data_IF_057658551217
#
_entry.id   IF_057658551217
#
_cell.length_a   1.000
_cell.length_b   1.000
_cell.length_c   1.000
_cell.angle_alpha   90.00
_cell.angle_beta   90.00
_cell.angle_gamma   90.00
#
_symmetry.space_group_name_H-M   'P 1'
#
loop_
_entity.id
_entity.type
_entity.pdbx_description
1 polymer ?
#
# COMPACT_ATOMS: atom_id res chain seq x y z
N UNK A 1 -25.38 50.46 -4.65
CA UNK A 1 -24.46 49.30 -4.87
C UNK A 1 -24.09 49.18 -6.72
N UNK A 2 -22.51 49.12 -6.66
CA UNK A 2 -21.91 49.15 -7.61
C UNK A 2 -22.11 47.46 -8.50
N UNK A 3 -22.55 47.49 -9.95
CA UNK A 3 -22.59 46.60 -10.60
C UNK A 3 -21.89 45.70 -10.72
N UNK A 4 -20.37 45.64 -10.36
CA UNK A 4 -19.58 45.27 -10.32
C UNK A 4 -19.18 43.89 -9.04
N UNK A 5 -19.92 44.39 -7.89
CA UNK A 5 -20.44 43.47 -7.02
C UNK A 5 -21.35 42.43 -7.03
N UNK A 6 -22.12 43.07 -7.55
CA UNK A 6 -23.46 41.95 -8.47
C UNK A 6 -22.57 41.21 -9.49
N UNK A 7 -22.00 41.50 -10.19
CA UNK A 7 -21.23 40.14 -10.95
C UNK A 7 -19.98 39.24 -10.67
N UNK A 8 -19.72 39.92 -9.45
CA UNK A 8 -18.67 39.42 -8.63
C UNK A 8 -19.20 37.94 -7.80
N UNK A 9 -20.47 38.44 -7.31
CA UNK A 9 -21.48 37.12 -6.55
C UNK A 9 -22.25 36.10 -7.37
N UNK A 10 -22.26 36.79 -8.89
CA UNK A 10 -23.29 35.93 -10.04
C UNK A 10 -21.84 34.87 -10.66
N UNK A 11 -20.58 35.26 -10.22
CA UNK A 11 -19.43 33.77 -10.52
C UNK A 11 -19.24 33.14 -9.85
N UNK A 12 -19.38 33.47 -8.68
CA UNK A 12 -19.11 32.90 -7.52
C UNK A 12 -19.92 31.40 -7.04
N UNK A 13 -21.41 31.24 -7.46
CA UNK A 13 -22.38 30.69 -7.42
C UNK A 13 -23.20 29.67 -8.54
N UNK A 14 -22.16 29.29 -9.35
CA UNK A 14 -22.50 28.24 -10.32
C UNK A 14 -23.59 27.42 -9.98
N UNK A 15 -23.13 26.57 -8.85
CA UNK A 15 -24.23 25.48 -8.22
C UNK A 15 -25.16 25.53 -6.77
N UNK A 16 -25.43 26.77 -6.65
CA UNK A 16 -26.26 26.97 -5.19
C UNK A 16 -25.54 26.75 -4.01
N UNK A 17 -24.18 26.68 -4.01
CA UNK A 17 -23.75 26.35 -2.67
C UNK A 17 -23.15 27.93 -2.45
N UNK A 18 -23.28 27.71 -0.88
CA UNK A 18 -22.28 29.03 -0.76
C UNK A 18 -21.10 29.08 -0.35
N UNK A 19 -19.86 30.00 -0.40
CA UNK A 19 -19.08 29.91 -0.03
C UNK A 19 -18.05 29.52 0.79
N UNK A 20 -19.16 28.82 2.03
CA UNK A 20 -18.32 28.17 3.08
C UNK A 20 -18.69 26.95 2.63
N UNK A 21 -19.80 26.23 2.06
CA UNK A 21 -19.32 24.67 1.68
C UNK A 21 -18.76 24.57 0.26
N UNK A 22 -18.33 25.16 -0.42
CA UNK A 22 -17.26 25.12 -1.26
C UNK A 22 -16.00 24.96 -0.81
N UNK A 23 -15.72 25.94 0.37
CA UNK A 23 -14.49 25.73 0.62
C UNK A 23 -14.60 24.33 1.79
N UNK A 24 -15.39 24.07 2.71
CA UNK A 24 -15.66 22.54 2.91
C UNK A 24 -15.49 21.45 2.19
N UNK A 25 -16.40 21.40 1.06
CA UNK A 25 -16.12 20.44 -0.47
C UNK A 25 -14.74 20.15 -0.58
N UNK A 26 -14.15 21.52 -1.14
CA UNK A 26 -12.45 21.74 -1.26
C UNK A 26 -11.75 20.90 -0.33
N UNK A 27 -12.20 21.50 0.62
CA UNK A 27 -10.87 20.83 2.31
C UNK A 27 -11.14 19.10 2.03
N UNK A 28 -12.14 18.51 2.22
CA UNK A 28 -12.39 17.65 2.13
C UNK A 28 -12.47 16.60 1.09
N UNK A 29 -12.43 16.85 -0.20
CA UNK A 29 -11.83 16.52 -1.38
C UNK A 29 -10.08 16.69 -1.30
N UNK A 30 -9.58 17.41 -0.63
CA UNK A 30 -8.31 17.66 -0.45
C UNK A 30 -7.63 16.73 0.77
N UNK A 31 -8.15 15.91 1.78
CA UNK A 31 -8.26 15.22 2.92
C UNK A 31 -8.39 14.01 2.27
N UNK A 32 -9.30 13.45 1.09
CA UNK A 32 -9.75 12.17 0.48
C UNK A 32 -8.11 12.33 -0.35
N UNK A 33 -7.96 12.83 -1.08
CA UNK A 33 -6.54 12.96 -1.91
C UNK A 33 -5.77 12.25 -1.51
N UNK A 34 -5.24 13.39 -0.55
CA UNK A 34 -3.85 12.96 0.65
C UNK A 34 -4.39 11.42 1.32
N UNK A 35 -5.24 11.20 1.53
CA UNK A 35 -5.66 9.70 2.42
C UNK A 35 -5.23 8.97 0.98
N UNK A 36 -6.15 8.85 0.33
CA UNK A 36 -5.66 7.55 -0.78
C UNK A 36 -4.14 7.64 -1.53
N UNK A 37 -3.65 8.79 -1.19
CA UNK A 37 -2.03 9.07 -1.53
C UNK A 37 -1.30 8.18 -1.13
N UNK A 38 -1.77 7.94 0.39
CA UNK A 38 -1.14 7.85 1.58
C UNK A 38 -1.49 5.89 1.85
N UNK A 39 -2.80 5.81 1.42
CA UNK A 39 -2.84 4.60 1.26
C UNK A 39 -2.13 3.52 0.19
N UNK A 40 -2.08 4.32 -0.76
CA UNK A 40 -1.22 4.03 -2.21
C UNK A 40 0.53 3.23 -1.95
N UNK A 41 0.66 4.70 -1.06
CA UNK A 41 2.26 4.88 -0.76
C UNK A 41 2.48 3.70 0.09
N UNK A 42 1.76 3.07 1.27
CA UNK A 42 2.34 2.24 2.25
C UNK A 42 1.92 0.96 1.44
N UNK A 43 0.67 0.50 0.46
CA UNK A 43 0.62 -0.54 -0.59
C UNK A 43 1.88 -0.93 -0.84
N UNK A 44 2.48 0.28 -1.64
CA UNK A 44 3.83 0.08 -2.80
C UNK A 44 4.87 -0.02 -2.09
N UNK A 45 4.89 0.51 -0.60
CA UNK A 45 6.22 0.11 0.01
C UNK A 45 6.11 -1.22 0.63
N UNK A 46 5.36 -1.49 1.42
CA UNK A 46 5.20 -2.83 1.91
C UNK A 46 5.22 -4.17 0.46
N UNK A 47 4.86 -3.72 -0.80
CA UNK A 47 5.41 -4.46 -2.06
C UNK A 47 6.59 -4.47 -2.15
N UNK A 48 7.33 -3.90 -1.79
CA UNK A 48 8.70 -3.60 -2.11
C UNK A 48 9.16 -4.27 -1.10
N UNK A 49 9.29 -4.28 0.53
CA UNK A 49 9.67 -4.69 1.44
C UNK A 49 9.30 -6.69 0.88
N UNK A 50 8.34 -6.86 0.31
CA UNK A 50 8.03 -8.30 0.46
C UNK A 50 8.57 -8.75 -0.87
N UNK A 51 9.21 -7.97 -1.79
CA UNK A 51 9.98 -8.51 -3.07
C UNK A 51 11.71 -8.68 -2.77
N UNK A 52 11.23 -7.67 -1.70
CA UNK A 52 13.25 -7.84 -1.59
C UNK A 52 13.37 -9.16 -0.64
N UNK A 53 12.17 -9.31 0.36
CA UNK A 53 12.20 -10.44 1.14
C UNK A 53 11.96 -11.61 0.54
N UNK A 54 11.21 -12.09 -0.30
CA UNK A 54 11.09 -12.50 -1.60
C UNK A 54 12.48 -12.84 -2.28
N UNK A 55 13.64 -12.08 -2.63
CA UNK A 55 14.53 -12.19 -3.13
C UNK A 55 15.39 -13.11 -2.40
N UNK A 56 15.42 -12.48 -0.83
CA UNK A 56 16.80 -12.23 0.17
C UNK A 56 16.62 -13.59 0.81
N UNK A 57 15.50 -14.49 1.14
CA UNK A 57 15.00 -15.29 2.11
C UNK A 57 14.80 -16.60 1.12
N UNK A 58 14.35 -16.29 -0.05
CA UNK A 58 13.61 -17.59 -0.73
C UNK A 58 14.29 -17.27 -2.20
N UNK A 59 15.23 -16.85 -2.84
CA UNK A 59 16.10 -16.52 -3.92
C UNK A 59 15.37 -16.09 -5.21
N UNK A 60 14.53 -15.56 -5.14
CA UNK A 60 13.45 -14.94 -5.96
C UNK A 60 14.07 -13.85 -7.00
N UNK A 61 14.51 -14.19 -8.23
CA UNK A 61 15.57 -13.34 -9.07
C UNK A 61 14.04 -12.67 -9.88
N UNK A 62 14.29 -11.49 -10.71
CA UNK A 62 13.22 -10.93 -11.65
C UNK A 62 11.99 -11.58 -12.08
N UNK A 63 12.48 -12.66 -12.83
CA UNK A 63 11.43 -13.50 -13.21
C UNK A 63 10.27 -14.11 -12.43
N UNK A 64 10.64 -14.65 -11.60
CA UNK A 64 9.91 -14.61 -10.17
C UNK A 64 8.89 -13.72 -9.44
N UNK A 65 9.43 -12.50 -9.09
CA UNK A 65 8.70 -11.67 -8.64
C UNK A 65 8.19 -10.97 -9.88
N UNK A 66 8.21 -11.12 -10.85
CA UNK A 66 7.31 -10.47 -12.04
C UNK A 66 5.94 -11.32 -11.98
N UNK A 67 6.64 -12.77 -12.43
CA UNK A 67 5.61 -13.53 -11.95
C UNK A 67 4.30 -13.15 -10.37
N UNK A 68 4.90 -12.86 -9.71
CA UNK A 68 4.20 -12.84 -8.18
C UNK A 68 2.91 -11.42 -8.72
N UNK A 69 3.47 -10.00 -9.64
CA UNK A 69 3.24 -9.35 -9.70
C UNK A 69 2.43 -9.34 -10.53
N UNK A 70 2.39 -10.35 -11.49
CA UNK A 70 0.89 -10.17 -12.67
C UNK A 70 -0.08 -11.05 -11.94
N UNK A 71 0.33 -12.15 -11.30
CA UNK A 71 -1.12 -12.60 -10.49
C UNK A 71 -1.57 -12.13 -9.61
N UNK A 72 -0.79 -10.87 -8.61
CA UNK A 72 -1.71 -10.58 -8.03
C UNK A 72 -2.53 -9.21 -8.34
N UNK A 73 -2.06 -8.90 -9.48
CA UNK A 73 -2.80 -7.78 -10.67
C UNK A 73 -4.08 -8.97 -11.63
N UNK A 74 -3.94 -10.00 -11.51
CA UNK A 74 -5.26 -10.45 -11.91
C UNK A 74 -5.82 -10.95 -10.84
N UNK A 75 -5.29 -10.96 -9.24
CA UNK A 75 -6.38 -11.29 -8.33
C UNK A 75 -7.27 -9.95 -7.95
N UNK A 76 -6.59 -8.98 -8.60
CA UNK A 76 -7.47 -7.56 -8.25
C UNK A 76 -8.25 -7.24 -9.49
N UNK A 77 -7.64 -7.78 -10.53
CA UNK A 77 -9.00 -7.24 -11.85
C UNK A 77 -10.03 -8.12 -11.66
N UNK A 78 -9.94 -9.61 -10.76
CA UNK A 78 -10.83 -10.52 -10.22
C UNK A 78 -11.99 -9.99 -9.05
N UNK A 79 -11.66 -9.33 -8.23
CA UNK A 79 -11.55 -8.21 -7.02
C UNK A 79 -12.90 -7.36 -7.34
N UNK A 80 -12.52 -6.35 -8.17
CA UNK A 80 -13.09 -5.91 -9.15
C UNK A 80 -13.99 -6.08 -9.90
N UNK A 81 -14.00 -7.02 -10.69
CA UNK A 81 -15.51 -7.40 -11.56
C UNK A 81 -15.87 -8.26 -10.26
N UNK A 82 -16.35 -8.31 -9.02
CA UNK A 82 -16.79 -9.13 -7.86
C UNK A 82 -16.81 -10.22 -7.65
N UNK A 83 -15.58 -11.20 -8.61
CA UNK A 83 -15.63 -12.50 -8.35
C UNK A 83 -15.11 -12.94 -7.40
N UNK A 84 -14.19 -11.83 -6.26
CA UNK A 84 -13.42 -12.49 -5.28
C UNK A 84 -13.63 -11.04 -4.45
N UNK A 85 -13.75 -11.85 -3.19
CA UNK A 85 -13.91 -10.29 -2.11
C UNK A 85 -12.78 -11.05 -1.08
N UNK A 86 -11.68 -9.69 -0.52
CA UNK A 86 -10.74 -9.53 0.09
C UNK A 86 -11.23 -10.50 1.38
N UNK A 87 -12.33 -10.74 1.95
CA UNK A 87 -12.57 -11.02 3.27
C UNK A 87 -13.00 -12.59 2.79
N UNK A 88 -13.55 -13.09 1.31
CA UNK A 88 -13.10 -14.77 1.17
C UNK A 88 -11.84 -15.05 1.03
N UNK A 89 -10.71 -14.39 0.49
CA UNK A 89 -9.48 -14.59 0.53
C UNK A 89 -8.79 -14.93 1.78
N UNK A 90 -8.86 -13.57 2.49
CA UNK A 90 -8.50 -14.27 4.42
C UNK A 90 -9.13 -15.35 4.54
N UNK A 91 -10.77 -15.51 4.79
CA UNK A 91 -10.73 -16.65 5.18
C UNK A 91 -10.54 -18.03 4.57
N UNK A 92 -10.14 -17.83 3.63
CA UNK A 92 -9.26 -19.38 2.92
C UNK A 92 -8.07 -19.33 3.68
N UNK A 93 -7.02 -18.48 3.79
CA UNK A 93 -5.67 -18.51 4.21
C UNK A 93 -5.93 -18.85 5.74
N UNK A 94 -6.91 -17.70 6.42
CA UNK A 94 -6.53 -18.60 7.59
C UNK A 94 -7.67 -20.35 8.29
N UNK A 95 -8.22 -20.65 7.10
CA UNK A 95 -9.09 -21.88 7.44
C UNK A 95 -8.72 -22.74 6.66
N UNK A 96 -7.80 -22.85 5.60
CA UNK A 96 -6.96 -24.14 5.29
C UNK A 96 -5.60 -23.80 5.09
N UNK A 97 -5.15 -22.92 5.53
CA UNK A 97 -3.52 -22.90 5.58
C UNK A 97 -3.00 -22.30 6.67
N UNK A 98 -3.98 -21.72 7.55
CA UNK A 98 -3.59 -21.39 9.05
C UNK A 98 -2.51 -19.99 8.99
N UNK A 99 -3.31 -19.21 7.84
CA UNK A 99 -2.28 -18.06 7.30
C UNK A 99 -3.11 -16.89 8.03
N UNK A 100 -3.09 -15.97 9.33
CA UNK A 100 -3.70 -14.96 9.84
C UNK A 100 -3.16 -13.60 9.08
N UNK A 101 -3.74 -13.08 8.15
CA UNK A 101 -3.30 -11.86 7.65
C UNK A 101 -3.95 -10.92 8.57
N UNK A 102 -4.89 -10.63 9.25
CA UNK A 102 -5.86 -9.89 10.28
C UNK A 102 -5.07 -9.94 11.14
N UNK A 103 -4.21 -10.76 12.01
CA UNK A 103 -3.65 -11.15 13.09
C UNK A 103 -2.42 -10.85 12.75
N UNK A 104 -1.66 -10.57 11.80
CA UNK A 104 -0.36 -10.34 11.21
C UNK A 104 -0.19 -8.69 11.26
N UNK A 105 -1.34 -8.31 10.31
CA UNK A 105 -1.75 -6.50 10.70
C UNK A 105 -2.30 -5.65 11.80
N UNK A 106 -2.30 -6.56 12.60
CA UNK A 106 -2.61 -5.82 14.32
C UNK A 106 -1.46 -6.13 14.86
N UNK A 107 -0.43 -6.68 14.80
CA UNK A 107 0.90 -6.57 15.37
C UNK A 107 1.50 -5.02 14.87
N UNK A 108 0.85 -3.95 13.64
CA UNK A 108 1.64 -3.60 13.36
C UNK A 108 1.05 -1.98 14.04
N UNK A 109 2.65 -1.53 15.33
CA UNK A 109 2.11 -0.18 15.89
C UNK A 109 1.51 0.78 14.97
N UNK A 110 0.65 1.46 15.15
CA UNK A 110 0.42 2.97 14.43
C UNK A 110 1.21 3.84 14.37
N UNK A 111 2.13 4.41 15.37
CA UNK A 111 3.47 4.98 15.00
C UNK A 111 4.12 4.23 13.62
N UNK A 112 4.22 2.78 13.20
CA UNK A 112 5.53 2.35 12.26
C UNK A 112 5.05 2.72 11.11
N UNK A 113 3.25 3.05 10.96
CA UNK A 113 2.64 3.93 9.83
C UNK A 113 3.09 4.74 9.63
N UNK A 114 3.33 5.98 10.11
CA UNK A 114 4.35 7.66 9.96
C UNK A 114 5.49 7.18 9.03
N UNK A 115 6.36 6.51 9.62
CA UNK A 115 7.63 6.01 9.02
C UNK A 115 7.39 5.47 7.52
N UNK A 116 6.46 4.40 8.02
CA UNK A 116 5.87 3.21 6.23
C UNK A 116 5.85 4.74 5.12
N UNK A 117 5.22 5.71 5.06
CA UNK A 117 4.05 6.31 4.44
C UNK A 117 5.26 7.60 4.42
N UNK A 118 5.82 7.81 4.89
CA UNK A 118 7.06 9.44 5.26
C UNK A 118 6.06 10.05 5.69
N UNK A 119 5.59 10.35 6.70
CA UNK A 119 4.63 11.43 7.03
C UNK A 119 4.71 11.57 8.06
N UNK A 120 4.75 12.39 9.57
CA UNK A 120 4.93 12.83 10.68
C UNK A 120 3.61 12.59 11.14
N UNK A 121 2.32 12.73 11.13
CA UNK A 121 1.37 12.80 11.67
C UNK A 121 0.33 12.27 10.52
N UNK A 122 -0.82 11.38 11.02
CA UNK A 122 -1.55 10.47 10.50
C UNK A 122 -2.85 10.65 11.33
N UNK A 123 -4.21 10.80 10.72
CA UNK A 123 -5.34 10.34 11.67
C UNK A 123 -5.74 9.61 11.56
N UNK A 124 -6.49 9.54 12.90
CA UNK A 124 -6.99 7.57 12.90
C UNK A 124 -7.47 6.81 11.91
N UNK A 125 -8.43 7.33 11.51
CA UNK A 125 -8.72 7.23 9.80
C UNK A 125 -8.17 6.82 9.27
N UNK A 126 -6.81 7.32 8.45
CA UNK A 126 -6.19 7.53 7.77
C UNK A 126 -5.54 6.08 7.85
N UNK A 127 -4.90 6.29 9.25
CA UNK A 127 -4.27 4.96 9.59
C UNK A 127 -4.78 3.63 9.89
N UNK A 128 -5.82 3.09 10.16
CA UNK A 128 -7.17 2.64 9.80
C UNK A 128 -7.32 2.14 8.30
N UNK A 129 -7.11 3.41 7.63
CA UNK A 129 -7.39 2.90 6.00
C UNK A 129 -6.09 1.95 5.37
N UNK A 130 -5.00 3.02 5.72
CA UNK A 130 -3.14 2.38 5.57
C UNK A 130 -3.28 0.78 5.98
N UNK A 131 -3.56 0.65 7.46
CA UNK A 131 -3.50 -1.09 7.86
C UNK A 131 -4.74 -1.51 7.05
N UNK A 132 -6.21 -1.52 6.45
CA UNK A 132 -6.94 -2.02 5.68
C UNK A 132 -5.94 -2.36 4.41
N UNK A 133 -5.25 -1.54 4.01
CA UNK A 133 -4.62 -1.65 2.28
C UNK A 133 -3.87 -2.74 2.46
N UNK A 134 -2.70 -2.93 3.67
CA UNK A 134 -1.61 -3.15 3.86
C UNK A 134 -2.22 -4.67 4.02
N UNK A 135 -3.16 -5.35 5.03
CA UNK A 135 -3.99 -6.56 5.31
C UNK A 135 -4.98 -7.52 3.76
N UNK A 136 -4.74 -6.19 2.94
CA UNK A 136 -5.45 -6.17 1.68
C UNK A 136 -4.15 -6.67 0.48
N UNK A 137 -3.24 -6.07 0.61
CA UNK A 137 -1.86 -6.96 -0.24
C UNK A 137 -1.63 -8.25 0.29
N UNK A 138 -1.37 -8.11 1.76
CA UNK A 138 -1.10 -9.60 2.24
C UNK A 138 -1.41 -10.42 1.97
N UNK A 139 -3.25 -10.84 1.87
CA UNK A 139 -4.00 -11.46 1.60
C UNK A 139 -3.73 -11.92 0.16
N UNK A 140 -3.68 -10.94 -1.03
CA UNK A 140 -3.05 -11.29 -2.31
C UNK A 140 -1.90 -11.53 -2.07
N UNK A 141 -1.01 -11.20 -1.25
CA UNK A 141 0.04 -11.92 -1.65
C UNK A 141 0.44 -13.39 -1.35
N UNK A 142 -0.36 -13.73 -0.24
CA UNK A 142 -0.65 -14.59 0.55
C UNK A 142 -1.64 -15.87 -0.72
N UNK A 143 -2.11 -15.68 -1.33
CA UNK A 143 -2.87 -16.71 -2.16
C UNK A 143 -2.01 -16.56 -3.03
N UNK A 144 -1.44 -15.47 -3.79
CA UNK A 144 -0.37 -15.89 -4.64
C UNK A 144 0.42 -17.11 -4.51
N UNK A 145 1.50 -16.48 -3.31
CA UNK A 145 2.26 -17.56 -2.93
C UNK A 145 1.92 -18.77 -2.83
N UNK A 146 0.84 -19.00 -2.49
CA UNK A 146 -0.05 -20.14 -1.67
C UNK A 146 -0.09 -21.96 -2.99
N UNK A 147 -0.79 -20.49 -4.16
CA UNK A 147 -1.58 -21.24 -5.29
C UNK A 147 -0.78 -21.19 -6.47
N UNK A 148 0.12 -19.80 -7.14
CA UNK A 148 0.34 -19.51 -8.06
C UNK A 148 2.55 -20.02 -7.90
N UNK A 149 2.80 -19.72 -6.59
CA UNK A 149 4.41 -20.13 -6.19
C UNK A 149 4.32 -21.79 -5.86
N UNK A 150 3.24 -22.30 -5.15
CA UNK A 150 3.48 -23.19 -4.67
C UNK A 150 4.01 -23.23 -3.36
N UNK A 151 4.39 -22.08 -2.61
CA UNK A 151 5.32 -22.05 -1.39
C UNK A 151 4.19 -22.45 -0.50
N UNK A 152 5.04 -23.19 1.09
CA UNK A 152 4.55 -23.75 2.03
C UNK A 152 4.23 -22.27 2.39
N UNK A 153 2.59 -23.16 3.37
CA UNK A 153 2.63 -22.09 4.87
C UNK A 153 2.94 -21.55 5.83
N UNK A 154 4.10 -22.30 5.61
CA UNK A 154 5.17 -21.90 6.89
C UNK A 154 6.06 -21.18 6.78
N UNK A 155 6.42 -20.86 5.20
CA UNK A 155 7.15 -20.14 4.72
C UNK A 155 6.61 -18.64 4.13
N UNK A 156 5.07 -19.06 4.20
CA UNK A 156 4.51 -17.70 3.84
C UNK A 156 4.50 -16.59 5.20
N UNK A 157 3.93 -17.47 6.53
CA UNK A 157 4.15 -17.07 7.91
C UNK A 157 5.68 -16.77 7.98
N UNK A 158 6.58 -16.86 7.71
CA UNK A 158 7.80 -16.26 8.21
C UNK A 158 8.24 -15.11 7.35
N UNK A 159 7.43 -15.61 5.64
CA UNK A 159 7.89 -13.83 5.12
C UNK A 159 7.01 -13.10 5.98
N UNK A 160 5.95 -13.34 6.03
CA UNK A 160 4.67 -12.24 6.70
C UNK A 160 5.58 -11.60 8.38
N UNK A 161 6.46 -12.32 8.97
CA UNK A 161 7.11 -12.23 10.43
C UNK A 161 8.02 -11.14 9.89
N UNK A 162 8.88 -11.40 9.00
CA UNK A 162 9.84 -10.67 8.35
C UNK A 162 9.74 -9.04 7.61
N UNK A 163 8.22 -9.20 7.43
CA UNK A 163 7.61 -7.55 6.57
C UNK A 163 7.35 -7.26 7.76
N UNK A 164 6.66 -7.76 8.87
CA UNK A 164 6.94 -6.78 10.04
C UNK A 164 8.14 -5.86 10.36
N UNK A 165 9.04 -7.21 10.67
CA UNK A 165 10.71 -6.92 11.14
C UNK A 165 11.29 -5.73 10.24
N UNK A 166 10.51 -5.37 8.92
CA UNK A 166 11.34 -4.85 7.68
C UNK A 166 10.60 -3.14 8.09
N UNK A 167 9.33 -3.29 8.09
CA UNK A 167 8.05 -2.15 8.89
C UNK A 167 9.07 -1.21 10.15
N UNK A 168 9.73 -2.33 10.96
CA UNK A 168 10.07 -1.99 12.09
C UNK A 168 11.54 -1.03 12.14
N UNK A 169 12.05 -1.82 11.32
CA UNK A 169 13.58 -1.08 10.84
C UNK A 169 13.51 0.07 10.14
N UNK A 170 12.55 -0.04 9.20
CA UNK A 170 12.46 1.67 8.71
C UNK A 170 11.50 2.57 9.62
N UNK A 171 10.50 2.34 10.47
CA UNK A 171 10.05 3.14 11.48
C UNK A 171 11.20 3.52 12.96
N UNK A 172 12.26 2.42 13.01
CA UNK A 172 13.63 3.17 13.31
C UNK A 172 14.92 3.54 13.01
N UNK A 173 14.50 3.86 11.62
CA UNK A 173 15.88 4.54 10.79
C UNK A 173 16.84 3.44 10.40
N UNK A 174 16.90 2.19 10.73
CA UNK A 174 18.16 0.94 10.42
C UNK A 174 17.63 1.44 8.77
N UNK A 175 16.45 1.32 8.31
CA UNK A 175 15.89 0.86 6.83
C UNK A 175 15.49 2.07 6.18
N UNK A 176 16.11 2.39 5.26
CA UNK A 176 14.62 3.36 4.13
C UNK A 176 14.23 2.65 3.15
N UNK A 177 13.58 3.21 2.56
CA UNK A 177 12.62 2.65 1.58
C UNK A 177 13.06 2.70 -0.07
N UNK A 178 14.34 3.95 0.25
CA UNK A 178 15.27 4.06 -0.96
C UNK A 178 16.15 3.06 -1.14
N UNK A 179 16.84 2.46 0.01
CA UNK A 179 17.93 1.54 0.43
C UNK A 179 16.89 -0.10 -0.20
N UNK A 180 15.66 -0.46 0.00
CA UNK A 180 14.91 -1.40 -0.30
C UNK A 180 14.91 -1.59 -2.20
N UNK A 181 14.83 -0.11 -2.12
CA UNK A 181 14.21 -0.38 -3.69
C UNK A 181 15.76 -0.48 -4.27
N UNK A 182 16.73 0.19 -3.97
CA UNK A 182 18.09 0.27 -4.39
C UNK A 182 18.52 -1.11 -4.65
N UNK A 183 18.49 -1.92 -4.02
CA UNK A 183 18.94 -3.54 -3.48
C UNK A 183 18.35 -4.17 -4.85
N UNK A 184 16.65 -4.51 -4.53
CA UNK A 184 15.87 -4.71 -5.47
C UNK A 184 16.40 -4.41 -6.94
N UNK A 185 16.83 -3.14 -7.53
CA UNK A 185 17.52 -2.90 -8.92
C UNK A 185 18.99 -3.80 -8.90
N UNK A 186 19.91 -3.56 -7.72
CA UNK A 186 20.85 -3.95 -8.17
C UNK A 186 21.05 -5.45 -8.12
N UNK A 187 20.32 -6.21 -7.50
CA UNK A 187 20.70 -7.28 -7.57
C UNK A 187 19.38 -8.55 -8.29
N UNK A 188 18.31 -7.60 -8.62
CA UNK A 188 17.25 -8.55 -8.89
C UNK A 188 17.19 -7.75 -10.58
N UNK A 189 17.60 -6.32 -10.77
CA UNK A 189 17.15 -5.74 -11.94
C UNK A 189 15.88 -5.52 -11.82
N UNK A 190 14.89 -5.51 -10.93
CA UNK A 190 13.41 -4.52 -10.70
C UNK A 190 13.66 -3.60 -10.23
N UNK A 191 12.89 -2.54 -10.96
CA UNK A 191 12.78 -1.23 -10.91
C UNK A 191 11.39 -0.76 -10.49
N UNK A 192 10.86 -0.42 -9.25
CA UNK A 192 9.93 0.19 -9.32
C UNK A 192 9.94 1.91 -9.66
N UNK A 193 8.43 2.06 -10.74
CA UNK A 193 8.45 3.23 -11.37
C UNK A 193 8.94 4.63 -10.76
N UNK A 194 8.37 4.59 -9.47
CA UNK A 194 8.44 5.33 -8.53
C UNK A 194 9.90 6.03 -7.93
N UNK A 195 11.31 5.19 -8.13
CA UNK A 195 12.16 5.81 -7.69
C UNK A 195 13.31 5.41 -9.17
N UNK A 196 12.37 5.29 -10.35
CA UNK A 196 13.33 5.83 -11.59
C UNK A 196 14.01 7.20 -11.31
N UNK A 197 14.95 7.93 -12.15
CA UNK A 197 15.77 8.25 -11.88
C UNK A 197 16.49 9.16 -10.50
N UNK A 198 15.92 8.26 -9.43
CA UNK A 198 17.11 8.27 -8.24
C UNK A 198 17.76 7.55 -8.25
N UNK A 199 18.01 6.16 -8.63
CA UNK A 199 19.20 5.73 -9.05
C UNK A 199 20.38 5.98 -9.99
N UNK A 200 20.03 6.85 -11.01
CA UNK A 200 21.16 7.33 -11.74
C UNK A 200 21.95 8.43 -11.54
N UNK A 201 21.71 8.97 -10.37
CA UNK A 201 22.84 10.02 -9.66
C UNK A 201 23.70 9.49 -8.60
N UNK A 202 24.08 8.58 -8.87
CA UNK A 202 25.09 7.96 -7.71
C UNK A 202 26.20 7.68 -8.80
#
# INVERSE_FOLDING_TARGET
MSNALKRKKSRMEPLGYSKNELLRMQKYAREKENTDRLINEAYYNVRLIAYQLLHDDFGYGNKRINKVEQAIDQYLISAEKGELTQKKIQYVLKSQWNIDVLGTTDRIPFRQLFALVGEEKLSQGTGMCILASIASYLALLGVCLKTKMKMSANSIRRLYDRILYYIDSIATGYETMLGVASVLYQECKYCDSRFVGKFYKV
#
